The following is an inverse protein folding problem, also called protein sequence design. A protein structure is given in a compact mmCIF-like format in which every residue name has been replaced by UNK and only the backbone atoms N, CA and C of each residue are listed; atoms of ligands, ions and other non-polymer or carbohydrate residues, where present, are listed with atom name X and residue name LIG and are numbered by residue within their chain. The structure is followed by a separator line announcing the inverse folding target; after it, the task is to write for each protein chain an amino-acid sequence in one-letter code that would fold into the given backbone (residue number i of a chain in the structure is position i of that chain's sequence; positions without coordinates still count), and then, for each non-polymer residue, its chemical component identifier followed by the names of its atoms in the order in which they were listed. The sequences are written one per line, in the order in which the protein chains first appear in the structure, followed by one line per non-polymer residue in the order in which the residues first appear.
data_IF_311925575632
#
_entry.id   IF_311925575632
#
_cell.length_a   1.000
_cell.length_b   1.000
_cell.length_c   1.000
_cell.angle_alpha   90.00
_cell.angle_beta   90.00
_cell.angle_gamma   90.00
#
_symmetry.space_group_name_H-M   'P 1'
#
loop_
_entity.id
_entity.type
_entity.pdbx_description
1 polymer ?
#
# COMPACT_ATOMS: atom_id res chain seq x y z
N UNK A 1 36.65 -41.00 -30.32
CA UNK A 1 35.70 -39.80 -30.52
C UNK A 1 34.79 -40.34 -30.10
N UNK A 2 34.72 -39.51 -28.42
CA UNK A 2 34.19 -38.61 -28.05
C UNK A 2 33.45 -37.11 -29.12
N UNK A 3 32.03 -36.51 -28.37
CA UNK A 3 31.48 -36.88 -27.46
C UNK A 3 30.30 -35.69 -27.18
N UNK A 4 28.87 -36.19 -27.06
CA UNK A 4 27.66 -35.10 -27.32
C UNK A 4 27.96 -33.82 -26.57
N UNK A 5 27.22 -32.97 -27.04
CA UNK A 5 27.40 -31.55 -26.92
C UNK A 5 26.13 -31.16 -25.68
N UNK A 6 27.44 -30.55 -24.85
CA UNK A 6 26.36 -30.18 -23.54
C UNK A 6 25.22 -28.99 -23.22
N UNK A 7 24.25 -29.74 -22.50
CA UNK A 7 23.62 -28.18 -21.62
C UNK A 7 24.39 -27.02 -21.48
N UNK A 8 23.69 -25.71 -21.98
CA UNK A 8 24.04 -24.37 -21.08
C UNK A 8 22.65 -24.32 -20.52
N UNK A 9 22.14 -24.23 -19.55
CA UNK A 9 21.23 -24.12 -18.57
C UNK A 9 22.32 -22.65 -17.89
N UNK A 10 21.81 -21.67 -18.38
CA UNK A 10 21.72 -20.30 -17.72
C UNK A 10 21.15 -19.95 -16.31
N UNK A 11 21.17 -20.99 -15.28
CA UNK A 11 20.84 -20.91 -14.36
C UNK A 11 21.02 -19.47 -13.50
N UNK A 12 20.35 -18.33 -13.82
CA UNK A 12 20.60 -17.31 -13.03
C UNK A 12 20.30 -17.23 -11.79
N UNK A 13 21.30 -17.29 -10.78
CA UNK A 13 21.64 -17.32 -9.86
C UNK A 13 21.35 -15.73 -9.33
N UNK A 14 19.98 -15.31 -8.67
CA UNK A 14 19.61 -14.05 -8.02
C UNK A 14 19.70 -14.33 -7.21
N UNK A 15 20.90 -13.38 -6.83
CA UNK A 15 21.46 -13.44 -5.59
C UNK A 15 20.80 -11.92 -5.13
N UNK A 16 19.56 -12.20 -4.41
CA UNK A 16 18.83 -11.41 -3.45
C UNK A 16 19.12 -10.41 -2.76
N UNK A 17 20.11 -9.87 -2.42
CA UNK A 17 19.93 -8.81 -1.50
C UNK A 17 19.83 -7.35 -1.83
N UNK A 18 18.16 -7.14 -1.68
CA UNK A 18 17.55 -5.84 -2.29
C UNK A 18 18.22 -4.34 -2.36
N UNK A 19 18.86 -3.99 -3.21
CA UNK A 19 19.51 -3.13 -3.75
C UNK A 19 18.63 -1.63 -3.11
N UNK A 20 19.59 -0.74 -2.70
CA UNK A 20 18.87 0.69 -2.35
C UNK A 20 17.85 1.22 -3.07
N UNK A 21 17.51 0.83 -4.33
CA UNK A 21 16.87 0.93 -5.59
C UNK A 21 15.59 0.39 -5.28
N UNK A 22 15.34 -0.29 -4.79
CA UNK A 22 14.03 -1.38 -4.38
C UNK A 22 13.28 -1.17 -3.26
N UNK A 23 13.85 -0.45 -2.36
CA UNK A 23 12.78 0.37 -0.91
C UNK A 23 12.41 1.70 -1.42
N UNK A 24 11.40 1.56 -1.01
CA UNK A 24 10.34 2.63 -1.18
C UNK A 24 10.74 3.61 0.44
N UNK A 25 10.14 4.81 0.46
CA UNK A 25 9.66 5.65 1.30
C UNK A 25 8.55 5.77 1.70
N UNK A 26 8.34 6.14 2.98
CA UNK A 26 6.47 5.70 2.91
C UNK A 26 5.99 6.93 2.47
N UNK A 27 6.58 7.97 1.99
CA UNK A 27 5.92 8.78 0.92
C UNK A 27 5.47 8.39 -0.62
N UNK A 28 6.85 7.32 -1.09
CA UNK A 28 6.05 6.88 -2.37
C UNK A 28 5.64 5.80 -2.21
N UNK A 29 5.37 4.89 -0.92
CA UNK A 29 4.70 3.72 -0.81
C UNK A 29 3.19 4.19 -0.31
N UNK A 30 2.84 5.21 0.20
CA UNK A 30 1.92 5.44 -0.09
C UNK A 30 1.19 6.45 -0.92
N UNK A 31 1.40 6.98 -1.88
CA UNK A 31 1.37 7.72 -3.33
C UNK A 31 1.10 6.21 -3.97
N UNK A 32 1.79 5.04 -3.47
CA UNK A 32 1.75 4.02 -4.60
C UNK A 32 0.31 3.22 -4.38
N UNK A 33 0.46 3.46 -2.77
CA UNK A 33 -1.20 2.71 -2.60
C UNK A 33 -1.97 2.93 -2.98
N UNK A 34 -2.37 4.17 -2.55
CA UNK A 34 -3.25 5.76 -2.88
C UNK A 34 -3.69 4.93 -4.62
N UNK A 35 -2.71 4.95 -5.94
CA UNK A 35 -2.60 4.79 -7.24
C UNK A 35 -3.34 3.64 -7.64
N UNK A 36 -2.77 2.28 -6.37
CA UNK A 36 -3.15 1.00 -6.40
C UNK A 36 -4.88 1.04 -6.25
N UNK A 37 -5.05 1.39 -5.12
CA UNK A 37 -6.34 1.43 -4.36
C UNK A 37 -7.21 2.14 -4.66
N UNK A 38 -6.69 3.45 -5.73
CA UNK A 38 -8.24 4.14 -6.43
C UNK A 38 -7.98 4.10 -8.20
N UNK A 39 -8.52 2.73 -8.66
CA UNK A 39 -8.40 2.88 -9.82
C UNK A 39 -9.45 3.12 -10.50
N UNK A 40 -9.49 3.21 -12.34
CA UNK A 40 -10.46 3.92 -12.95
C UNK A 40 -12.06 3.64 -12.44
N UNK A 41 -12.11 2.31 -12.05
CA UNK A 41 -13.44 1.58 -11.90
C UNK A 41 -13.82 2.21 -10.91
N UNK A 42 -12.98 2.84 -9.41
CA UNK A 42 -13.34 3.34 -8.74
C UNK A 42 -13.95 4.36 -9.06
N UNK A 43 -12.54 5.54 -9.53
CA UNK A 43 -13.24 6.27 -9.79
C UNK A 43 -14.80 6.81 -10.49
N UNK A 44 -14.86 5.62 -11.84
CA UNK A 44 -16.19 5.99 -12.07
C UNK A 44 -17.67 5.69 -11.35
N UNK A 45 -17.38 4.25 -10.81
CA UNK A 45 -18.50 4.05 -9.74
C UNK A 45 -18.40 5.61 -8.52
N UNK A 46 -17.46 6.19 -7.59
CA UNK A 46 -17.55 7.48 -7.21
C UNK A 46 -18.77 8.13 -8.11
N UNK A 47 -18.88 8.61 -8.93
CA UNK A 47 -19.17 9.72 -9.54
C UNK A 47 -20.65 9.09 -10.55
N UNK A 48 -20.81 7.68 -10.44
CA UNK A 48 -21.90 6.89 -11.40
C UNK A 48 -23.17 7.21 -10.64
N UNK A 49 -22.93 7.39 -9.14
CA UNK A 49 -24.53 7.42 -8.49
C UNK A 49 -25.58 8.86 -8.73
N UNK A 50 -24.44 9.91 -9.66
CA UNK A 50 -25.17 10.70 -10.14
C UNK A 50 -25.90 10.90 -11.50
N UNK A 51 -25.53 9.86 -12.68
CA UNK A 51 -26.09 9.10 -13.44
C UNK A 51 -27.51 9.17 -13.63
N UNK A 52 -28.20 9.50 -14.99
CA UNK A 52 -29.04 9.07 -14.81
C UNK A 52 -30.20 10.28 -13.99
N UNK A 53 -29.84 10.83 -13.07
CA UNK A 53 -30.51 11.84 -12.40
C UNK A 53 -31.24 12.99 -13.04
N UNK A 54 -32.41 13.15 -12.97
CA UNK A 54 -32.81 14.64 -13.55
C UNK A 54 -32.70 15.65 -12.92
N UNK A 55 -32.39 16.93 -13.65
CA UNK A 55 -32.31 18.05 -13.16
C UNK A 55 -33.55 19.35 -14.02
N UNK A 56 -33.80 19.74 -13.32
CA UNK A 56 -35.28 21.29 -13.70
C UNK A 56 -34.19 22.63 -13.23
N UNK A 57 -34.30 23.33 -13.67
CA UNK A 57 -33.62 24.51 -13.70
C UNK A 57 -34.49 25.86 -13.92
N UNK A 58 -34.84 26.47 -12.90
CA UNK A 58 -36.19 27.29 -13.02
C UNK A 58 -37.34 27.36 -12.49
N UNK A 59 -38.59 27.76 -12.54
CA UNK A 59 -38.37 29.24 -13.57
C UNK A 59 -37.69 30.56 -13.00
N UNK A 60 -37.10 30.93 -14.51
CA UNK A 60 -36.34 32.58 -14.18
C UNK A 60 -36.94 33.45 -15.16
N UNK A 61 -36.78 34.65 -14.91
CA UNK A 61 -36.82 35.68 -15.63
C UNK A 61 -35.10 36.33 -16.38
N UNK A 62 -35.45 36.64 -17.78
CA UNK A 62 -34.19 36.62 -18.12
C UNK A 62 -34.43 37.92 -19.04
N UNK A 63 -33.26 39.13 -19.05
CA UNK A 63 -33.36 40.06 -20.17
C UNK A 63 -33.61 41.19 -19.29
N UNK A 64 -33.67 42.60 -20.26
CA UNK A 64 -34.59 43.78 -19.55
C UNK A 64 -35.83 43.33 -19.23
N UNK A 65 -36.19 43.85 -17.95
CA UNK A 65 -37.52 44.10 -17.32
C UNK A 65 -38.28 42.73 -17.10
N UNK A 66 -37.55 41.12 -17.15
CA UNK A 66 -37.94 40.32 -17.20
C UNK A 66 -38.63 39.53 -18.31
N UNK A 67 -38.40 40.10 -19.21
CA UNK A 67 -39.58 40.03 -20.86
C UNK A 67 -39.19 38.57 -21.11
N UNK A 68 -38.05 37.94 -20.73
CA UNK A 68 -38.14 36.82 -20.85
C UNK A 68 -38.53 35.26 -19.82
N UNK A 69 -38.92 34.54 -20.36
CA UNK A 69 -38.91 33.07 -19.22
C UNK A 69 -37.95 31.72 -19.45
N UNK A 70 -37.23 31.12 -18.85
CA UNK A 70 -36.53 30.40 -18.53
C UNK A 70 -37.23 28.91 -18.20
N UNK A 71 -37.49 27.83 -18.68
CA UNK A 71 -37.53 26.68 -17.71
C UNK A 71 -36.30 26.14 -18.46
N UNK A 72 -35.22 24.86 -17.50
CA UNK A 72 -34.71 23.79 -18.34
C UNK A 72 -34.93 22.28 -17.33
N UNK A 73 -35.30 21.56 -18.64
CA UNK A 73 -35.27 20.11 -17.94
C UNK A 73 -33.57 19.28 -18.54
N UNK A 74 -33.27 18.46 -17.89
CA UNK A 74 -31.88 17.81 -18.01
C UNK A 74 -32.28 16.81 -17.13
N UNK A 75 -30.95 16.05 -17.98
CA UNK A 75 -30.63 14.69 -17.56
C UNK A 75 -28.97 14.35 -17.45
N UNK A 76 -28.62 14.30 -15.97
CA UNK A 76 -27.22 13.84 -16.48
C UNK A 76 -27.09 12.36 -17.35
N UNK A 77 -26.05 12.68 -17.58
CA UNK A 77 -25.49 11.16 -18.54
C UNK A 77 -24.56 10.26 -17.92
N UNK A 78 -23.62 9.50 -18.50
CA UNK A 78 -22.63 8.46 -17.62
C UNK A 78 -21.20 9.24 -18.07
N UNK A 79 -20.23 9.80 -16.69
CA UNK A 79 -18.93 10.14 -16.36
C UNK A 79 -18.54 9.23 -17.20
N UNK A 80 -17.19 9.67 -17.72
CA UNK A 80 -16.04 9.73 -18.92
C UNK A 80 -14.88 10.03 -18.07
N UNK A 81 -14.35 9.05 -17.63
CA UNK A 81 -12.61 9.62 -17.38
C UNK A 81 -11.91 10.15 -18.22
N UNK A 82 -11.61 11.38 -18.98
CA UNK A 82 -10.76 11.79 -19.54
C UNK A 82 -9.18 12.34 -19.56
N UNK A 83 -8.37 12.12 -18.59
CA UNK A 83 -7.47 11.62 -18.12
C UNK A 83 -7.43 11.33 -16.40
N UNK A 84 -6.25 11.17 -16.00
CA UNK A 84 -5.64 10.65 -15.24
C UNK A 84 -4.27 11.44 -15.07
N UNK A 85 -3.69 12.24 -14.51
CA UNK A 85 -2.65 12.93 -14.43
C UNK A 85 -2.28 14.10 -13.62
N UNK A 86 -1.72 13.95 -12.78
CA UNK A 86 -0.86 12.92 -11.57
C UNK A 86 -1.72 11.54 -11.52
N UNK A 87 -1.08 10.22 -10.83
CA UNK A 87 -1.54 8.97 -10.67
C UNK A 87 -2.47 9.05 -9.56
N UNK A 88 -3.12 10.31 -8.92
CA UNK A 88 -4.08 10.44 -7.59
C UNK A 88 -4.80 11.66 -8.05
N UNK A 89 -4.93 12.29 -9.20
CA UNK A 89 -5.60 13.22 -9.64
C UNK A 89 -6.30 12.70 -11.08
N UNK A 90 -7.99 13.14 -11.07
CA UNK A 90 -8.21 12.46 -12.15
C UNK A 90 -9.25 12.83 -12.75
N UNK A 91 -9.77 13.70 -14.12
CA UNK A 91 -10.02 14.29 -14.98
C UNK A 91 -11.08 13.85 -15.70
N UNK A 92 -12.71 14.21 -15.09
CA UNK A 92 -13.70 13.65 -15.30
C UNK A 92 -14.90 14.37 -16.01
N UNK A 93 -15.20 13.82 -17.23
CA UNK A 93 -16.14 14.87 -18.41
C UNK A 93 -17.63 14.29 -17.64
N UNK A 94 -18.45 14.60 -17.31
CA UNK A 94 -20.38 14.78 -17.17
C UNK A 94 -20.80 15.41 -18.16
N UNK A 95 -21.63 14.32 -19.05
CA UNK A 95 -22.30 15.07 -20.09
C UNK A 95 -23.73 15.34 -19.75
N UNK A 96 -24.45 16.39 -19.85
CA UNK A 96 -25.97 16.33 -19.49
C UNK A 96 -26.77 17.38 -20.90
N UNK A 97 -27.66 16.44 -21.07
CA UNK A 97 -28.88 16.58 -22.27
C UNK A 97 -30.04 17.27 -21.55
N UNK A 98 -29.90 18.46 -22.12
CA UNK A 98 -30.92 19.41 -21.57
C UNK A 98 -32.42 20.14 -22.70
N UNK A 99 -33.40 20.33 -22.61
CA UNK A 99 -34.48 20.85 -23.15
C UNK A 99 -35.08 22.04 -22.20
N UNK A 100 -35.02 23.22 -23.37
CA UNK A 100 -35.13 24.55 -22.93
C UNK A 100 -36.24 24.80 -23.32
N UNK A 101 -37.54 25.53 -22.27
CA UNK A 101 -38.35 25.97 -22.51
C UNK A 101 -38.13 27.76 -22.28
N UNK A 102 -38.28 28.38 -23.80
CA UNK A 102 -38.00 30.03 -23.32
C UNK A 102 -39.12 30.87 -23.53
N UNK A 103 -39.63 31.15 -23.08
CA UNK A 103 -40.80 31.91 -23.01
C UNK A 103 -40.32 33.66 -23.68
N UNK A 104 -40.66 34.50 -24.94
CA UNK A 104 -40.16 35.66 -24.65
C UNK A 104 -41.45 36.49 -25.12
N UNK A 105 -42.20 37.32 -25.01
CA UNK A 105 -43.11 38.14 -25.28
C UNK A 105 -44.36 37.67 -25.50
N UNK A 106 -44.29 36.36 -24.67
CA UNK A 106 -45.69 35.26 -24.37
C UNK A 106 -45.71 34.37 -25.80
N UNK A 107 -44.32 34.12 -26.75
CA UNK A 107 -44.37 33.05 -26.83
C UNK A 107 -43.39 31.82 -26.70
N UNK A 108 -43.36 30.72 -27.11
CA UNK A 108 -42.46 29.65 -26.22
C UNK A 108 -41.85 29.17 -27.47
N UNK A 109 -40.71 28.93 -26.99
CA UNK A 109 -39.61 28.44 -27.91
C UNK A 109 -38.84 27.23 -27.36
N UNK A 110 -38.47 26.05 -27.95
CA UNK A 110 -37.99 24.80 -27.36
C UNK A 110 -36.87 24.78 -28.17
N UNK A 111 -35.63 24.73 -27.27
CA UNK A 111 -34.47 24.20 -27.55
C UNK A 111 -33.77 23.19 -26.88
N UNK A 112 -32.69 23.26 -28.10
CA UNK A 112 -32.02 21.67 -27.61
C UNK A 112 -30.72 21.97 -27.00
N UNK A 113 -30.25 21.69 -25.43
CA UNK A 113 -28.67 22.41 -25.55
C UNK A 113 -27.95 21.00 -24.48
N UNK A 114 -26.96 21.17 -24.82
CA UNK A 114 -26.01 19.92 -23.92
C UNK A 114 -25.07 20.59 -23.67
N UNK A 115 -24.75 20.20 -22.35
CA UNK A 115 -23.75 20.47 -21.43
C UNK A 115 -23.06 19.69 -20.94
N UNK A 116 -21.35 19.94 -21.01
CA UNK A 116 -20.37 19.16 -20.31
C UNK A 116 -19.63 19.83 -19.32
N UNK A 117 -19.76 19.02 -17.97
CA UNK A 117 -18.81 19.66 -16.78
C UNK A 117 -17.70 18.79 -16.84
N UNK A 118 -16.59 19.79 -16.90
CA UNK A 118 -15.37 19.07 -15.87
C UNK A 118 -14.88 18.93 -14.97
N UNK A 119 -15.26 17.95 -14.23
CA UNK A 119 -14.39 17.81 -13.17
C UNK A 119 -13.22 17.31 -12.90
N UNK A 120 -12.67 17.82 -11.29
CA UNK A 120 -10.89 17.75 -11.20
C UNK A 120 -11.39 16.73 -10.07
N UNK A 121 -11.18 14.96 -9.62
CA UNK A 121 -11.30 14.41 -8.36
C UNK A 121 -9.68 13.82 -8.28
N UNK A 122 -9.21 14.00 -6.69
CA UNK A 122 -8.09 14.20 -6.17
C UNK A 122 -8.15 12.69 -5.17
N UNK A 123 -7.79 12.13 -5.37
CA UNK A 123 -7.64 10.45 -4.11
C UNK A 123 -6.39 11.22 -3.21
N UNK A 124 -7.22 12.11 -1.82
CA UNK A 124 -6.75 12.36 -0.91
C UNK A 124 -6.80 11.42 0.52
N UNK A 125 -5.38 11.21 1.50
CA UNK A 125 -5.80 10.42 2.86
C UNK A 125 -6.40 11.60 4.00
N UNK A 126 -6.70 10.72 4.74
CA UNK A 126 -6.96 11.37 6.29
C UNK A 126 -6.97 10.03 6.78
N UNK A 127 -7.52 11.01 8.29
CA UNK A 127 -6.90 10.00 9.26
C UNK A 127 -8.69 9.29 9.91
N UNK A 128 -7.94 7.93 10.19
CA UNK A 128 -6.63 7.29 11.02
C UNK A 128 -5.74 6.74 9.49
N UNK A 129 -6.57 5.84 8.47
CA UNK A 129 -6.18 5.25 7.38
C UNK A 129 -7.51 5.62 6.56
N UNK A 130 -7.78 6.08 5.78
CA UNK A 130 -9.06 6.88 5.55
C UNK A 130 -8.43 7.29 4.06
N UNK A 131 -8.91 6.65 2.45
CA UNK A 131 -8.85 7.37 1.20
C UNK A 131 -10.16 7.95 0.84
N UNK A 132 -10.23 9.33 0.19
CA UNK A 132 -11.24 10.22 0.14
C UNK A 132 -10.83 10.73 -1.33
N UNK A 133 -11.63 10.07 -1.91
CA UNK A 133 -12.02 10.86 -3.49
C UNK A 133 -12.59 12.41 -3.23
N UNK A 134 -11.86 13.30 -3.01
CA UNK A 134 -11.99 14.67 -3.22
C UNK A 134 -12.62 14.87 -4.50
N UNK A 135 -14.01 16.16 -4.61
CA UNK A 135 -14.20 17.01 -5.80
C UNK A 135 -14.72 18.09 -5.34
N UNK A 136 -13.76 18.94 -5.58
CA UNK A 136 -13.15 20.72 -5.28
C UNK A 136 -14.33 21.39 -6.27
N UNK A 137 -15.50 22.02 -5.33
CA UNK A 137 -16.90 22.95 -5.45
C UNK A 137 -16.80 22.73 -7.15
N UNK A 138 -17.86 22.65 -7.76
CA UNK A 138 -17.67 22.98 -9.39
C UNK A 138 -18.04 24.24 -9.37
N UNK A 139 -17.93 25.04 -10.22
CA UNK A 139 -18.17 26.09 -10.58
C UNK A 139 -18.56 26.84 -12.18
N UNK A 140 -19.49 28.20 -12.21
CA UNK A 140 -19.75 28.10 -13.57
C UNK A 140 -18.84 27.97 -14.42
N UNK A 141 -17.70 28.06 -14.45
CA UNK A 141 -16.70 28.04 -15.52
C UNK A 141 -16.19 26.15 -15.83
N UNK A 142 -16.58 25.83 -14.81
CA UNK A 142 -16.49 24.26 -15.06
C UNK A 142 -17.12 23.32 -16.06
N UNK A 143 -18.60 24.42 -16.27
CA UNK A 143 -19.37 24.11 -16.93
C UNK A 143 -19.86 24.67 -18.64
N UNK A 144 -19.37 23.70 -19.28
CA UNK A 144 -19.52 24.48 -21.02
C UNK A 144 -21.08 24.13 -21.17
N UNK A 145 -21.77 25.26 -22.26
CA UNK A 145 -22.97 25.16 -22.92
C UNK A 145 -23.16 25.04 -23.83
N UNK A 146 -23.61 24.00 -25.09
CA UNK A 146 -23.83 24.48 -26.42
C UNK A 146 -25.71 24.10 -26.72
N UNK A 147 -25.28 24.97 -27.05
CA UNK A 147 -27.15 24.83 -28.34
C UNK A 147 -27.19 24.67 -29.84
N UNK A 148 -28.30 23.36 -30.16
CA UNK A 148 -27.81 22.97 -31.89
C UNK A 148 -28.44 24.46 -32.09
N UNK A 149 -27.55 24.84 -33.23
CA UNK A 149 -27.75 25.96 -34.69
C UNK A 149 -28.93 25.77 -35.03
N UNK A 150 -29.70 24.81 -34.98
CA UNK A 150 -30.65 24.75 -36.41
C UNK A 150 -32.17 24.94 -35.41
N UNK A 151 -31.94 25.01 -33.99
CA UNK A 151 -33.10 25.18 -33.25
C UNK A 151 -33.10 26.73 -32.51
N UNK A 152 -32.24 28.14 -33.33
CA UNK A 152 -32.13 29.07 -32.83
C UNK A 152 -32.92 30.26 -33.36
N UNK A 153 -33.93 30.33 -33.21
CA UNK A 153 -34.98 32.00 -34.07
C UNK A 153 -33.66 33.10 -33.55
N UNK A 154 -33.62 34.13 -34.59
CA UNK A 154 -32.82 35.07 -34.09
C UNK A 154 -33.10 35.69 -32.95
N UNK A 155 -34.90 35.65 -32.00
CA UNK A 155 -34.84 36.28 -31.27
C UNK A 155 -34.14 35.96 -29.94
N UNK A 156 -33.97 34.33 -29.82
CA UNK A 156 -33.57 33.50 -29.10
C UNK A 156 -31.98 33.74 -28.75
N UNK A 157 -31.32 34.11 -30.23
CA UNK A 157 -29.75 34.04 -30.28
C UNK A 157 -29.37 35.55 -29.35
N UNK A 158 -30.23 36.69 -29.32
CA UNK A 158 -29.64 37.85 -28.11
C UNK A 158 -29.83 37.23 -26.57
N UNK A 159 -30.35 36.31 -26.33
CA UNK A 159 -30.60 35.83 -25.07
C UNK A 159 -30.05 34.54 -24.89
N UNK A 160 -28.85 34.01 -25.70
CA UNK A 160 -28.13 32.84 -25.27
C UNK A 160 -26.91 33.46 -24.55
N UNK A 161 -26.71 34.30 -24.62
CA UNK A 161 -25.19 34.36 -23.68
C UNK A 161 -25.68 34.73 -22.14
N UNK A 162 -27.21 35.30 -21.73
CA UNK A 162 -27.64 35.36 -20.33
C UNK A 162 -28.15 33.97 -19.75
N UNK A 163 -28.69 33.45 -20.91
CA UNK A 163 -28.99 31.67 -20.53
C UNK A 163 -27.77 31.10 -20.58
N UNK A 164 -26.86 30.88 -21.13
CA UNK A 164 -25.79 29.97 -21.04
C UNK A 164 -25.30 30.47 -19.59
N UNK A 165 -24.84 31.86 -19.25
CA UNK A 165 -24.53 32.27 -17.89
C UNK A 165 -25.40 31.93 -16.87
N UNK A 166 -26.64 31.74 -17.34
CA UNK A 166 -27.04 31.16 -16.00
C UNK A 166 -27.64 29.87 -15.78
N UNK A 167 -27.76 28.97 -17.10
CA UNK A 167 -27.40 28.16 -16.99
C UNK A 167 -26.16 27.32 -16.68
N UNK A 168 -25.47 27.41 -17.01
CA UNK A 168 -23.72 27.20 -15.85
C UNK A 168 -23.91 27.12 -14.74
N UNK A 169 -24.20 28.25 -13.94
CA UNK A 169 -24.60 28.84 -12.70
C UNK A 169 -25.48 27.59 -12.23
N UNK A 170 -26.78 27.46 -12.52
CA UNK A 170 -27.72 26.40 -11.49
C UNK A 170 -27.79 25.31 -12.20
N UNK A 171 -26.67 24.63 -12.84
CA UNK A 171 -26.11 23.23 -12.87
C UNK A 171 -24.95 23.37 -12.35
N UNK A 172 -23.80 24.05 -12.26
CA UNK A 172 -22.73 23.97 -11.49
C UNK A 172 -23.57 23.45 -9.53
N UNK A 173 -24.45 24.69 -8.96
CA UNK A 173 -25.15 24.57 -7.68
C UNK A 173 -26.13 23.30 -7.71
N UNK A 174 -26.66 22.90 -9.09
CA UNK A 174 -27.15 21.43 -8.52
C UNK A 174 -26.68 19.87 -8.99
N UNK A 175 -25.54 20.50 -9.25
CA UNK A 175 -24.42 19.26 -9.40
C UNK A 175 -23.75 19.20 -8.21
N UNK A 176 -23.13 19.62 -7.03
CA UNK A 176 -22.89 20.52 -5.85
C UNK A 176 -23.50 19.37 -5.04
N UNK A 177 -25.01 20.21 -4.98
CA UNK A 177 -25.51 19.59 -4.30
C UNK A 177 -25.94 17.87 -4.16
N UNK A 178 -26.19 17.16 -5.93
CA UNK A 178 -25.65 16.22 -5.67
C UNK A 178 -24.65 14.91 -5.57
N UNK A 179 -23.33 15.64 -5.25
CA UNK A 179 -22.45 15.38 -5.39
C UNK A 179 -22.37 15.46 -3.30
N UNK A 180 -23.04 16.40 -2.67
CA UNK A 180 -23.23 16.49 -1.44
C UNK A 180 -24.12 15.44 -0.82
N UNK A 181 -24.74 14.75 -1.83
CA UNK A 181 -26.08 13.57 -1.76
C UNK A 181 -25.07 12.83 -0.66
N UNK A 182 -26.05 12.22 0.71
CA UNK A 182 -24.67 11.01 2.17
C UNK A 182 -24.75 9.81 0.60
N UNK A 183 -25.82 8.81 -0.29
CA UNK A 183 -25.30 8.04 -0.90
C UNK A 183 -23.95 8.32 -1.90
N UNK A 184 -24.24 9.43 -2.71
CA UNK A 184 -22.55 9.88 -3.49
C UNK A 184 -21.70 10.05 -3.02
N UNK A 185 -21.90 10.65 -1.29
CA UNK A 185 -20.41 10.66 -0.81
C UNK A 185 -20.04 9.68 -0.06
N UNK A 186 -20.77 8.43 0.47
CA UNK A 186 -20.57 7.12 0.55
C UNK A 186 -19.21 6.47 -0.22
N UNK A 187 -19.98 6.33 -1.64
CA UNK A 187 -19.41 6.08 -2.80
C UNK A 187 -17.73 6.96 -3.08
N UNK A 188 -17.43 7.62 -2.41
CA UNK A 188 -16.15 8.09 -2.33
C UNK A 188 -15.27 8.07 -0.98
N UNK A 189 -15.35 7.66 0.09
CA UNK A 189 -14.78 7.08 1.01
C UNK A 189 -14.22 5.61 1.08
N UNK A 190 -13.09 5.37 1.58
CA UNK A 190 -12.50 3.69 1.82
C UNK A 190 -11.70 3.89 3.06
N UNK A 191 -12.49 3.54 3.90
CA UNK A 191 -11.67 3.07 5.59
C UNK A 191 -10.82 1.57 4.68
N UNK A 192 -9.55 1.98 4.97
CA UNK A 192 -8.67 1.06 4.27
C UNK A 192 -8.59 -0.23 5.84
N UNK A 193 -8.72 0.48 7.04
CA UNK A 193 -8.46 -0.07 8.03
C UNK A 193 -10.00 -1.23 8.22
N UNK A 194 -11.42 -0.58 7.70
CA UNK A 194 -12.11 -1.81 7.92
C UNK A 194 -12.22 -2.60 6.51
N UNK A 195 -11.97 -1.85 5.72
CA UNK A 195 -11.39 -2.77 4.23
C UNK A 195 -10.83 -4.23 4.35
N UNK A 196 -9.35 -3.76 5.12
CA UNK A 196 -8.49 -4.97 4.89
C UNK A 196 -9.30 -5.87 6.50
N UNK A 197 -10.15 -5.34 7.32
CA UNK A 197 -10.78 -6.27 8.24
C UNK A 197 -11.54 -6.81 7.98
N UNK A 198 -12.36 -6.80 6.71
CA UNK A 198 -14.00 -6.69 6.27
C UNK A 198 -14.63 -6.91 7.35
N UNK A 199 -14.83 -4.89 7.90
CA UNK A 199 -15.79 -5.02 8.97
C UNK A 199 -16.42 -3.29 8.36
N UNK A 200 -17.55 -3.45 8.95
CA UNK A 200 -18.40 -2.05 8.72
C UNK A 200 -17.78 -0.73 9.35
N UNK A 201 -17.43 0.42 8.14
CA UNK A 201 -16.81 1.64 8.72
C UNK A 201 -17.86 2.42 9.10
N UNK A 202 -17.44 3.15 9.93
CA UNK A 202 -18.53 4.15 10.65
C UNK A 202 -17.77 5.55 9.71
N UNK A 203 -16.44 5.44 9.01
CA UNK A 203 -15.83 6.86 8.59
C UNK A 203 -16.80 7.20 7.25
N UNK A 204 -17.48 6.35 6.49
CA UNK A 204 -18.38 6.14 5.24
C UNK A 204 -19.50 7.23 5.46
N UNK A 205 -19.77 7.78 6.67
CA UNK A 205 -21.03 8.67 6.42
C UNK A 205 -20.31 10.21 6.91
N UNK A 206 -19.23 10.24 7.19
CA UNK A 206 -18.15 11.69 8.08
C UNK A 206 -18.41 12.60 6.52
N UNK A 207 -18.50 13.93 7.10
CA UNK A 207 -18.11 15.21 6.31
C UNK A 207 -16.72 15.70 6.57
N UNK A 208 -16.49 15.49 7.56
CA UNK A 208 -14.79 16.22 8.00
C UNK A 208 -14.17 15.43 8.21
N UNK A 209 -12.44 15.06 7.27
CA UNK A 209 -11.73 14.81 6.98
C UNK A 209 -10.58 15.53 7.42
N UNK A 210 -9.59 14.98 8.65
CA UNK A 210 -8.48 15.42 9.01
C UNK A 210 -7.61 14.97 8.50
N UNK A 211 -6.79 15.61 7.21
CA UNK A 211 -6.19 15.43 6.14
C UNK A 211 -4.73 15.01 6.45
N UNK A 212 -4.36 13.69 5.89
CA UNK A 212 -3.09 13.68 6.28
C UNK A 212 -2.21 13.46 4.85
N UNK A 213 -0.85 13.89 4.61
CA UNK A 213 -0.22 13.51 3.47
C UNK A 213 0.04 11.75 3.49
N UNK A 214 0.81 11.55 2.07
CA UNK A 214 1.24 10.02 1.82
C UNK A 214 1.74 9.47 2.73
N UNK A 215 3.35 10.15 2.99
CA UNK A 215 3.75 9.92 4.24
C UNK A 215 3.58 9.21 5.68
N UNK A 216 2.41 9.99 6.06
CA UNK A 216 1.92 10.04 7.34
C UNK A 216 0.53 8.66 6.99
N UNK A 217 0.15 8.56 5.93
CA UNK A 217 -0.79 7.53 5.49
C UNK A 217 0.35 6.10 5.62
N UNK A 218 1.40 6.12 4.89
CA UNK A 218 2.12 5.00 4.12
C UNK A 218 2.63 4.43 6.24
N UNK A 219 3.12 5.69 6.88
CA UNK A 219 3.92 5.15 8.02
C UNK A 219 2.89 4.45 9.22
N UNK A 220 2.21 4.95 9.05
CA UNK A 220 0.37 4.69 9.91
C UNK A 220 -0.27 3.16 9.36
N UNK A 221 -0.10 2.94 8.37
CA UNK A 221 -0.45 1.69 7.17
C UNK A 221 0.28 0.85 8.30
N UNK A 222 1.70 0.92 8.06
CA UNK A 222 2.54 -0.25 8.87
C UNK A 222 2.36 -1.29 10.13
N UNK A 223 1.75 -0.20 11.27
CA UNK A 223 1.42 -0.94 12.56
C UNK A 223 0.28 -2.03 12.12
N UNK A 224 -0.84 -1.26 11.38
CA UNK A 224 -1.93 -2.37 10.95
C UNK A 224 -1.55 -3.81 10.32
N UNK A 225 -0.92 -3.60 9.64
CA UNK A 225 -0.26 -4.98 8.47
C UNK A 225 0.38 -5.80 9.31
N UNK A 226 1.27 -5.54 10.03
CA UNK A 226 2.73 -5.98 10.80
C UNK A 226 2.42 -5.89 11.95
N UNK A 227 1.89 -7.27 12.30
CA UNK A 227 1.51 -7.21 13.35
C UNK A 227 2.67 -8.28 14.13
N UNK A 228 2.48 -8.82 15.17
CA UNK A 228 3.70 -9.55 15.99
C UNK A 228 3.24 -11.02 15.65
N UNK A 229 1.96 -10.99 15.50
CA UNK A 229 1.89 -12.69 15.33
C UNK A 229 2.17 -13.08 14.05
N UNK A 230 1.72 -11.98 12.88
CA UNK A 230 1.78 -12.36 11.45
C UNK A 230 3.56 -12.39 11.39
N UNK A 231 4.51 -11.74 12.30
CA UNK A 231 6.12 -11.57 11.98
C UNK A 231 6.44 -13.39 12.78
N UNK A 232 5.72 -13.23 13.71
CA UNK A 232 5.63 -14.67 14.41
C UNK A 232 5.20 -15.80 13.30
N UNK A 233 4.38 -16.12 12.69
CA UNK A 233 4.28 -16.71 11.62
C UNK A 233 5.57 -17.09 10.44
N UNK A 234 5.88 -16.15 10.51
CA UNK A 234 7.01 -16.12 9.42
C UNK A 234 8.36 -16.75 9.79
N UNK A 235 8.82 -16.00 11.26
CA UNK A 235 9.94 -16.49 11.98
C UNK A 235 9.95 -18.14 12.65
N UNK A 236 8.70 -18.85 12.85
CA UNK A 236 8.35 -19.82 12.97
C UNK A 236 9.29 -20.91 12.34
N UNK A 237 9.35 -21.02 10.68
CA UNK A 237 9.62 -21.39 10.18
C UNK A 237 11.25 -22.08 9.82
N UNK A 238 12.25 -21.02 11.14
CA UNK A 238 13.26 -21.26 11.65
C UNK A 238 13.65 -22.65 12.60
N UNK A 239 12.02 -22.97 13.50
CA UNK A 239 12.88 -23.72 13.99
C UNK A 239 12.55 -25.20 13.51
N UNK A 240 13.64 -26.17 14.39
CA UNK A 240 13.60 -27.68 13.95
C UNK A 240 14.79 -27.78 13.14
N UNK A 241 14.93 -26.72 12.53
CA UNK A 241 16.23 -26.75 11.64
C UNK A 241 17.76 -27.31 12.32
N UNK A 242 18.05 -28.65 11.61
CA UNK A 242 19.57 -28.79 11.80
C UNK A 242 20.82 -27.73 11.64
N UNK A 243 21.65 -27.57 12.51
CA UNK A 243 22.85 -27.06 12.43
C UNK A 243 24.03 -28.43 12.55
N UNK A 244 24.83 -28.38 11.26
CA UNK A 244 25.75 -28.91 11.05
C UNK A 244 27.17 -28.08 10.98
N UNK A 245 27.89 -27.90 11.50
CA UNK A 245 29.44 -27.11 11.35
C UNK A 245 30.61 -28.59 11.49
N UNK A 246 30.95 -28.45 10.58
CA UNK A 246 32.38 -29.25 10.11
C UNK A 246 33.19 -29.52 10.95
N UNK A 247 34.03 -30.49 10.65
CA UNK A 247 35.50 -30.65 11.57
C UNK A 247 36.17 -29.16 11.73
N UNK A 248 36.07 -28.35 12.79
CA UNK A 248 36.48 -27.24 12.58
C UNK A 248 38.35 -27.59 13.46
N UNK A 249 39.43 -27.13 13.07
CA UNK A 249 40.72 -27.30 13.57
C UNK A 249 40.47 -25.85 14.73
N UNK A 250 41.09 -26.33 15.84
CA UNK A 250 41.61 -25.62 16.51
C UNK A 250 42.61 -25.67 17.92
N UNK A 251 43.05 -24.81 18.90
CA UNK A 251 44.02 -24.90 19.18
C UNK A 251 45.78 -24.87 19.11
N UNK A 252 46.69 -25.10 20.11
CA UNK A 252 48.07 -24.48 19.14
C UNK A 252 48.61 -25.94 18.31
N UNK A 253 48.78 -25.12 17.07
CA UNK A 253 49.13 -26.09 15.51
C UNK A 253 47.95 -26.60 15.03
N UNK A 254 46.94 -26.26 15.15
CA UNK A 254 45.74 -26.92 14.83
C UNK A 254 45.58 -28.38 15.46
N UNK A 255 45.97 -28.92 16.89
CA UNK A 255 45.66 -30.14 17.10
C UNK A 255 44.59 -30.24 17.92
N UNK A 256 43.25 -29.55 17.81
CA UNK A 256 41.95 -30.38 18.29
C UNK A 256 41.38 -29.80 17.18
N UNK A 257 40.52 -30.99 17.30
CA UNK A 257 39.03 -31.30 15.85
C UNK A 257 37.78 -30.85 17.12
N UNK A 258 37.05 -29.96 16.09
CA UNK A 258 35.75 -29.60 16.76
C UNK A 258 34.73 -29.70 16.08
N UNK A 259 33.83 -30.86 16.16
CA UNK A 259 32.38 -31.48 15.49
C UNK A 259 31.43 -30.60 15.88
N UNK A 260 30.27 -30.23 15.66
CA UNK A 260 29.06 -29.49 15.92
C UNK A 260 27.90 -29.99 15.19
N UNK A 261 27.23 -30.63 16.51
CA UNK A 261 25.75 -31.09 15.90
C UNK A 261 24.52 -30.11 16.64
N UNK A 262 23.41 -29.71 15.68
CA UNK A 262 22.82 -28.64 17.01
C UNK A 262 20.64 -28.56 16.52
N UNK A 263 20.22 -28.23 16.67
CA UNK A 263 18.86 -27.71 16.21
C UNK A 263 18.61 -26.87 16.56
N UNK A 264 17.95 -25.48 16.04
CA UNK A 264 16.91 -24.24 15.83
C UNK A 264 16.11 -24.62 16.81
N UNK A 265 15.83 -24.07 18.00
CA UNK A 265 14.64 -24.09 18.76
C UNK A 265 13.70 -23.17 18.27
N UNK A 266 12.42 -23.30 18.88
CA UNK A 266 11.61 -22.09 19.03
C UNK A 266 12.21 -20.30 19.18
N UNK A 267 11.71 -19.72 17.84
CA UNK A 267 12.39 -18.15 18.03
C UNK A 267 11.51 -17.75 18.92
N UNK A 268 11.61 -16.78 19.50
CA UNK A 268 11.38 -15.41 21.01
C UNK A 268 11.23 -14.26 20.05
N UNK A 269 9.65 -13.62 20.03
CA UNK A 269 10.14 -12.11 18.87
C UNK A 269 9.01 -11.48 20.53
N UNK A 270 9.85 -10.10 19.98
CA UNK A 270 9.13 -9.48 21.00
C UNK A 270 9.06 -7.57 20.36
N UNK A 271 7.94 -7.34 19.99
CA UNK A 271 7.86 -6.03 19.30
C UNK A 271 8.26 -4.80 20.02
N UNK A 272 9.31 -3.89 19.40
CA UNK A 272 8.89 -2.67 19.90
C UNK A 272 8.60 -1.58 20.11
N UNK A 273 8.18 -0.85 21.17
CA UNK A 273 7.12 -0.19 21.62
C UNK A 273 7.51 1.16 21.15
N UNK A 274 6.43 2.06 20.24
CA UNK A 274 7.29 3.77 19.81
C UNK A 274 7.95 3.50 18.85
N UNK A 275 8.88 2.24 17.80
CA UNK A 275 10.13 2.93 17.37
C UNK A 275 8.89 3.02 15.66
N UNK A 276 9.96 3.72 15.17
CA UNK A 276 9.46 4.47 13.44
C UNK A 276 11.04 3.65 12.77
N UNK A 277 11.01 2.74 11.80
CA UNK A 277 9.88 2.16 11.38
C UNK A 277 9.21 1.01 12.46
N UNK A 278 8.38 0.45 12.07
CA UNK A 278 8.14 -0.63 12.81
C UNK A 278 9.04 -2.17 13.33
N UNK A 279 9.61 -2.17 14.05
CA UNK A 279 10.55 -3.06 14.53
C UNK A 279 10.37 -4.46 15.96
N UNK A 280 11.12 -5.56 15.49
CA UNK A 280 10.97 -6.43 16.37
C UNK A 280 12.69 -7.09 16.64
N UNK A 281 12.45 -7.26 17.85
CA UNK A 281 13.44 -7.83 18.96
C UNK A 281 13.54 -9.73 18.52
N UNK A 282 14.24 -10.54 17.61
CA UNK A 282 14.30 -11.68 17.20
C UNK A 282 15.48 -12.36 18.01
N UNK A 283 15.23 -13.28 18.99
CA UNK A 283 15.81 -14.10 19.67
C UNK A 283 15.70 -15.27 19.14
N UNK A 284 16.64 -16.15 18.28
CA UNK A 284 16.92 -17.40 18.27
C UNK A 284 17.70 -18.34 19.27
N UNK A 285 16.90 -19.47 19.98
CA UNK A 285 17.94 -20.34 20.78
C UNK A 285 18.02 -21.27 20.04
N UNK A 286 19.27 -22.14 20.18
CA UNK A 286 19.96 -22.88 19.21
C UNK A 286 20.99 -23.65 20.48
N UNK A 287 20.25 -25.14 20.50
CA UNK A 287 21.35 -26.05 21.03
C UNK A 287 21.96 -26.62 20.47
N UNK A 288 23.38 -26.97 20.72
CA UNK A 288 24.33 -27.54 20.42
C UNK A 288 24.87 -29.06 21.06
N UNK A 289 25.15 -29.91 20.85
CA UNK A 289 26.28 -31.03 20.72
C UNK A 289 27.54 -30.59 20.53
N UNK A 290 28.46 -30.63 21.01
CA UNK A 290 29.75 -30.06 20.76
C UNK A 290 30.58 -31.49 21.43
N UNK A 291 31.73 -31.73 20.08
CA UNK A 291 32.60 -33.24 19.97
C UNK A 291 34.25 -32.00 20.21
N UNK A 292 35.05 -32.21 20.52
CA UNK A 292 36.17 -32.03 20.74
C UNK A 292 37.40 -32.86 20.45
N UNK A 293 38.20 -33.38 19.61
CA UNK A 293 38.95 -34.03 19.95
C UNK A 293 40.38 -33.93 20.28
N UNK A 294 40.97 -34.34 21.03
CA UNK A 294 42.13 -33.87 21.22
C UNK A 294 42.73 -34.80 22.07
N UNK A 295 44.01 -35.95 21.32
CA UNK A 295 44.11 -37.12 21.95
C UNK A 295 42.93 -38.47 21.62
N UNK A 296 41.74 -37.85 22.88
CA UNK A 296 40.62 -38.35 22.74
C UNK A 296 39.29 -37.49 22.72
N UNK A 297 37.94 -38.34 22.06
CA UNK A 297 36.87 -36.88 22.49
C UNK A 297 36.35 -36.93 23.41
N UNK A 298 36.63 -35.64 23.50
CA UNK A 298 35.73 -34.99 24.98
C UNK A 298 34.25 -34.25 24.22
N UNK A 299 33.05 -34.02 25.16
CA UNK A 299 31.75 -34.18 24.80
C UNK A 299 31.43 -32.61 25.55
N UNK A 300 30.79 -31.73 24.91
CA UNK A 300 30.67 -30.48 25.36
C UNK A 300 28.87 -29.90 25.01
N UNK A 301 28.12 -29.71 25.95
CA UNK A 301 26.77 -28.89 25.33
C UNK A 301 26.89 -27.52 25.50
N UNK A 302 26.07 -26.96 24.25
CA UNK A 302 26.34 -25.01 24.41
C UNK A 302 24.58 -24.97 24.16
N UNK A 303 24.51 -24.07 24.81
CA UNK A 303 23.65 -22.92 24.63
C UNK A 303 23.89 -21.46 23.95
N UNK A 304 23.04 -21.32 22.66
CA UNK A 304 23.16 -20.50 22.05
C UNK A 304 22.09 -19.77 21.60
N UNK A 305 22.74 -18.34 21.89
CA UNK A 305 21.50 -17.43 21.73
C UNK A 305 22.02 -16.06 20.40
N UNK A 306 20.88 -16.07 19.20
CA UNK A 306 21.38 -15.25 18.18
C UNK A 306 20.40 -13.89 18.71
N UNK A 307 20.40 -13.05 18.68
CA UNK A 307 19.84 -11.99 18.97
C UNK A 307 19.62 -11.41 17.34
N UNK A 308 18.64 -10.92 16.69
CA UNK A 308 18.41 -10.23 15.77
C UNK A 308 17.43 -9.26 15.48
N UNK A 309 17.72 -8.28 14.61
CA UNK A 309 16.37 -7.09 14.69
C UNK A 309 15.73 -7.23 13.98
N UNK A 310 14.70 -7.07 13.54
CA UNK A 310 13.70 -7.23 12.04
C UNK A 310 13.26 -5.94 12.18
N UNK A 311 12.94 -5.03 10.75
CA UNK A 311 12.64 -3.82 10.73
C UNK A 311 11.76 -4.27 9.48
N UNK A 312 10.66 -3.93 9.31
CA UNK A 312 9.76 -3.54 8.41
C UNK A 312 9.71 -2.57 7.54
N UNK A 313 10.16 -3.10 6.08
CA UNK A 313 10.43 -1.73 5.39
C UNK A 313 9.98 -1.84 4.42
N UNK A 314 9.20 -0.79 3.08
CA UNK A 314 8.20 -0.57 2.27
C UNK A 314 9.45 -1.05 0.70
N UNK A 315 9.02 -1.42 0.00
CA UNK A 315 9.73 -2.24 -1.46
C UNK A 315 8.82 -2.16 -2.28
N UNK A 316 9.46 -2.22 -3.44
CA UNK A 316 8.99 -2.51 -4.70
C UNK A 316 7.99 -3.85 -5.07
N UNK A 317 7.09 -3.80 -5.75
CA UNK A 317 6.49 -2.53 -6.50
C UNK A 317 5.34 -1.93 -5.17
N UNK A 318 4.98 -2.81 -4.15
CA UNK A 318 4.15 -2.44 -3.59
C UNK A 318 4.09 -3.41 -2.44
N UNK A 319 5.34 -4.09 -1.88
CA UNK A 319 5.57 -4.67 -0.90
C UNK A 319 5.79 -4.34 0.66
N UNK A 320 6.04 -4.83 1.74
CA UNK A 320 6.04 -4.88 3.04
C UNK A 320 7.53 -5.65 3.38
N UNK A 321 8.94 -5.87 3.45
CA UNK A 321 9.45 -6.88 3.71
C UNK A 321 10.12 -6.03 5.50
N UNK A 322 10.30 -7.47 5.88
CA UNK A 322 10.48 -7.69 7.07
C UNK A 322 11.89 -8.20 6.77
N UNK A 323 12.78 -6.92 7.04
CA UNK A 323 13.93 -7.21 6.87
C UNK A 323 15.14 -7.81 8.24
N UNK A 324 15.65 -8.60 7.92
CA UNK A 324 16.43 -9.03 9.23
C UNK A 324 18.09 -8.28 8.99
N UNK A 325 18.68 -7.45 9.55
CA UNK A 325 19.93 -7.32 9.75
C UNK A 325 21.13 -8.36 9.87
N UNK A 326 21.79 -8.96 8.85
CA UNK A 326 22.66 -10.40 8.75
C UNK A 326 23.54 -10.37 9.96
N UNK A 327 23.44 -11.55 10.84
CA UNK A 327 24.07 -11.48 12.65
C UNK A 327 25.36 -11.23 12.24
N UNK A 328 26.08 -11.02 13.28
CA UNK A 328 27.65 -11.04 13.06
C UNK A 328 27.88 -11.94 14.25
N UNK A 329 29.30 -12.10 14.73
CA UNK A 329 29.45 -13.25 15.57
C UNK A 329 29.30 -12.57 17.26
N UNK A 330 28.91 -11.00 17.06
CA UNK A 330 29.03 -10.47 18.42
C UNK A 330 27.71 -10.81 18.78
N UNK A 331 26.26 -10.92 18.14
CA UNK A 331 25.29 -10.75 17.93
C UNK A 331 24.33 -12.06 18.87
N UNK A 332 25.82 -13.08 18.66
CA UNK A 332 25.76 -14.79 19.23
C UNK A 332 26.62 -14.50 20.51
N UNK A 333 25.58 -15.06 21.18
CA UNK A 333 26.10 -15.67 23.34
C UNK A 333 26.30 -16.86 23.38
N UNK A 334 27.30 -17.72 23.86
CA UNK A 334 27.40 -18.96 23.57
C UNK A 334 27.62 -19.31 25.03
N UNK A 335 26.73 -19.88 25.93
CA UNK A 335 27.23 -20.71 27.01
C UNK A 335 27.48 -21.89 26.84
N UNK A 336 28.68 -22.34 26.98
CA UNK A 336 29.26 -23.45 27.43
C UNK A 336 29.68 -24.34 28.69
N UNK A 337 28.69 -25.53 28.39
CA UNK A 337 28.67 -26.53 29.72
C UNK A 337 29.98 -27.59 29.03
N UNK A 338 30.17 -28.31 29.86
CA UNK A 338 31.51 -29.39 30.18
C UNK A 338 30.62 -30.46 30.78
N UNK A 339 30.77 -31.67 29.76
CA UNK A 339 29.98 -32.92 30.38
C UNK A 339 31.40 -33.78 30.78
N UNK A 340 31.62 -33.41 32.58
CA UNK A 340 32.13 -34.24 32.98
C UNK A 340 33.88 -33.62 33.73
N UNK A 341 34.34 -34.22 34.73
CA UNK A 341 35.49 -33.56 35.35
C UNK A 341 36.80 -32.95 34.32
N UNK A 342 36.80 -33.47 33.86
CA UNK A 342 38.14 -33.41 32.66
C UNK A 342 38.11 -32.57 31.56
N UNK A 343 36.68 -31.92 31.19
CA UNK A 343 36.69 -30.94 30.48
C UNK A 343 36.53 -29.37 30.92
N UNK A 344 37.25 -29.47 32.00
CA UNK A 344 37.36 -28.02 32.72
C UNK A 344 38.70 -27.26 32.64
N UNK A 345 39.67 -28.03 31.79
CA UNK A 345 41.02 -27.96 31.53
C UNK A 345 41.67 -26.93 30.52
N UNK A 346 40.44 -26.02 29.31
CA UNK A 346 40.92 -25.37 28.45
C UNK A 346 41.35 -23.99 28.70
N UNK A 347 42.30 -23.29 28.61
CA UNK A 347 42.64 -22.16 28.45
C UNK A 347 42.41 -21.69 26.93
N UNK A 348 41.48 -22.60 25.98
CA UNK A 348 41.11 -21.77 24.90
C UNK A 348 39.77 -21.55 24.58
N UNK A 349 38.85 -21.83 25.91
CA UNK A 349 37.26 -22.31 25.96
C UNK A 349 37.12 -20.89 25.02
N UNK A 350 37.75 -19.40 25.06
CA UNK A 350 36.90 -18.13 24.32
C UNK A 350 37.15 -18.28 23.18
N UNK A 351 38.70 -18.96 22.63
CA UNK A 351 39.15 -19.45 20.68
C UNK A 351 37.89 -20.00 20.48
N UNK A 352 37.12 -21.41 21.05
CA UNK A 352 36.40 -22.10 20.60
C UNK A 352 34.64 -21.15 20.90
N UNK A 353 34.68 -20.38 21.78
CA UNK A 353 33.34 -19.42 21.78
C UNK A 353 33.08 -18.68 20.65
N UNK A 354 33.94 -17.95 20.25
CA UNK A 354 34.36 -16.93 18.81
C UNK A 354 34.23 -17.99 17.33
N UNK A 355 34.22 -19.18 17.33
CA UNK A 355 34.62 -20.21 16.49
C UNK A 355 33.09 -20.57 16.06
N UNK A 356 32.89 -20.78 17.24
CA UNK A 356 31.34 -21.48 17.46
C UNK A 356 30.44 -20.27 17.04
N UNK A 357 30.22 -18.59 17.34
CA UNK A 357 29.74 -18.30 17.64
C UNK A 357 29.50 -17.85 15.39
N UNK A 358 30.96 -17.52 15.31
CA UNK A 358 30.86 -16.88 13.73
C UNK A 358 30.14 -18.12 13.05
N UNK A 359 30.40 -19.24 13.20
CA UNK A 359 29.29 -20.44 12.31
C UNK A 359 28.43 -20.01 12.52
N UNK A 360 27.48 -19.96 13.65
CA UNK A 360 26.32 -20.45 13.91
C UNK A 360 25.56 -19.57 13.22
N UNK A 361 26.70 -17.74 13.21
CA UNK A 361 25.93 -16.56 12.38
C UNK A 361 25.84 -17.06 11.24
N UNK A 362 27.07 -17.72 10.57
CA UNK A 362 27.23 -17.91 9.21
C UNK A 362 25.68 -18.92 8.51
N UNK A 363 25.55 -19.92 9.54
CA UNK A 363 24.15 -20.81 9.20
C UNK A 363 23.30 -19.48 9.20
N UNK A 364 22.97 -18.67 10.11
CA UNK A 364 21.45 -18.33 10.43
C UNK A 364 21.49 -17.30 9.27
N UNK A 365 22.61 -16.16 8.85
CA UNK A 365 22.64 -15.89 7.77
C UNK A 365 22.27 -16.10 6.26
N UNK A 366 22.88 -17.46 6.53
CA UNK A 366 22.33 -18.43 4.68
C UNK A 366 21.02 -18.39 4.71
N UNK A 367 20.42 -18.86 6.03
CA UNK A 367 19.12 -18.88 5.91
C UNK A 367 18.27 -17.66 5.80
N UNK A 368 18.55 -16.95 6.22
CA UNK A 368 18.16 -15.39 6.53
C UNK A 368 17.97 -14.43 5.05
N UNK A 369 18.98 -15.35 4.01
CA UNK A 369 19.39 -14.51 2.18
C UNK A 369 18.41 -15.02 1.88
N UNK A 370 16.71 -15.35 1.70
CA UNK A 370 16.25 -15.74 1.21
C UNK A 370 14.95 -14.45 2.01
N UNK A 371 14.86 -13.92 0.87
CA UNK A 371 13.21 -12.55 1.62
C UNK A 371 12.19 -12.99 1.32
N UNK A 372 11.63 -14.25 0.55
CA UNK A 372 10.19 -14.40 0.25
C UNK A 372 9.58 -15.06 1.27
N UNK A 373 9.93 -15.76 2.36
CA UNK A 373 9.04 -16.04 3.58
C UNK A 373 8.73 -14.92 4.77
N UNK A 374 9.25 -13.82 4.18
CA UNK A 374 9.26 -12.41 4.97
C UNK A 374 8.99 -11.35 3.93
N UNK A 375 8.25 -11.43 2.97
CA UNK A 375 7.41 -10.57 2.30
C UNK A 375 6.05 -10.57 2.35
N UNK A 376 5.31 -9.27 2.57
CA UNK A 376 3.86 -8.87 2.08
C UNK A 376 3.62 -8.43 1.32
N UNK A 377 2.83 -8.71 0.36
CA UNK A 377 2.54 -8.20 -1.08
C UNK A 377 0.96 -7.24 -0.69
N UNK A 378 0.92 -6.28 -0.55
CA UNK A 378 0.39 -5.50 -0.34
C UNK A 378 -1.06 -4.81 -1.63
N UNK A 379 -0.55 -4.76 -2.45
CA UNK A 379 -1.20 -4.78 -3.70
C UNK A 379 -1.92 -6.10 -3.97
N UNK A 380 -1.54 -7.12 -3.80
CA UNK A 380 -2.75 -8.63 -3.96
C UNK A 380 -3.82 -8.47 -2.65
N UNK A 381 -3.08 -7.90 -1.69
CA UNK A 381 -4.09 -7.86 -0.59
C UNK A 381 -5.47 -7.15 -0.58
N UNK A 382 -5.40 -5.68 -1.69
CA UNK A 382 -6.01 -4.48 -1.46
C UNK A 382 -6.84 -5.21 -3.03
N UNK A 383 -6.86 -5.79 -4.00
CA UNK A 383 -7.49 -6.71 -4.88
C UNK A 383 -7.92 -7.77 -4.19
N UNK A 384 -7.89 -8.70 -3.33
CA UNK A 384 -8.69 -9.35 -2.50
C UNK A 384 -9.13 -9.26 -1.58
N UNK A 385 -9.35 -7.90 -1.18
CA UNK A 385 -10.31 -7.21 -0.41
C UNK A 385 -11.73 -6.50 -0.95
N UNK A 386 -11.02 -6.10 -2.34
CA UNK A 386 -11.86 -5.35 -2.97
C UNK A 386 -12.41 -5.88 -4.46
N UNK A 387 -11.96 -7.39 -4.70
CA UNK A 387 -13.03 -8.10 -5.40
C UNK A 387 -14.31 -8.60 -4.69
#
# INVERSE_FOLDING_TARGET
MAQPGAHDGTERSSDTTLSKSEWLSYAEFGERFVVHAVNRDRIEAAVSGMAGRGMVIGPFSIGPAGLAGLVAEGKVGKPVIARSEPRVTFEVRVPVSMHLTVTLGGQQFRVEATVEIDLTLHARTADPLVIVIDVPRVRARDVSFAVRAEAVGAAVDVLLDPIATLVRREVAARLNAMLADPAARRGRVFDVEAIMNRTRSDHVLRTDFEWIDYAEFGRRFFPLIVTADRVRDVVEGLAGRAIEVGPLRTGPGDAATVGVKGIVRMPRLTRRQGDDPVSFDLAIPVGLDITVDVLKANRYRAEVEVALLLVARAGEPLLIVIDAMPPRSTDVTVDLQAEGWRAKVLGSVGKIRRQIAAQVAQVIRAELADPRGRTIDVAGRIDSATS
#
